data_IF_230101191598
#
_entry.id   IF_230101191598
#
_cell.length_a   1.000
_cell.length_b   1.000
_cell.length_c   1.000
_cell.angle_alpha   90.00
_cell.angle_beta   90.00
_cell.angle_gamma   90.00
#
_symmetry.space_group_name_H-M   'P 1'
#
loop_
_entity.id
_entity.type
_entity.pdbx_description
1 polymer ?
#
# COMPACT_ATOMS: atom_id res chain seq x y z
N UNK A 1 -9.72 -65.61 -34.46
CA UNK A 1 -9.75 -63.96 -34.78
C UNK A 1 -9.90 -63.12 -33.35
N UNK A 2 -8.99 -62.41 -33.15
CA UNK A 2 -8.67 -61.31 -32.24
C UNK A 2 -6.82 -61.46 -32.35
N UNK A 3 -6.84 -60.60 -33.12
CA UNK A 3 -5.15 -59.46 -32.97
C UNK A 3 -5.37 -58.64 -31.92
N UNK A 4 -4.64 -58.91 -31.10
CA UNK A 4 -4.42 -57.50 -30.09
C UNK A 4 -3.82 -56.16 -30.39
N UNK A 5 -3.74 -55.09 -30.91
CA UNK A 5 -3.04 -54.02 -31.30
C UNK A 5 -2.68 -52.84 -29.90
N UNK A 6 -1.16 -53.44 -29.99
CA UNK A 6 -0.29 -52.91 -28.48
C UNK A 6 -0.04 -51.23 -29.10
N UNK A 7 -0.74 -50.48 -29.48
CA UNK A 7 -0.21 -49.39 -29.75
C UNK A 7 -0.60 -48.40 -29.10
N UNK A 8 -1.52 -48.58 -28.73
CA UNK A 8 -2.17 -47.19 -27.91
C UNK A 8 -1.94 -46.52 -26.95
N UNK A 9 -0.67 -46.90 -26.16
CA UNK A 9 -0.12 -46.48 -24.89
C UNK A 9 1.40 -45.62 -25.00
N UNK A 10 1.73 -45.71 -26.08
CA UNK A 10 2.98 -44.46 -25.69
C UNK A 10 2.82 -42.92 -26.64
N UNK A 11 1.83 -42.96 -27.20
CA UNK A 11 1.78 -41.61 -27.69
C UNK A 11 1.06 -40.63 -26.43
N UNK A 12 0.10 -40.94 -25.54
CA UNK A 12 -0.52 -40.52 -24.70
C UNK A 12 1.06 -40.30 -23.15
N UNK A 13 2.04 -40.91 -23.25
CA UNK A 13 2.89 -40.69 -22.09
C UNK A 13 3.33 -39.81 -22.50
N UNK A 14 4.30 -39.73 -23.71
CA UNK A 14 4.98 -38.31 -24.39
C UNK A 14 4.25 -36.93 -24.08
N UNK A 15 2.92 -36.95 -24.82
CA UNK A 15 1.97 -35.86 -24.39
C UNK A 15 2.26 -34.86 -22.95
N UNK A 16 1.75 -36.37 -22.05
CA UNK A 16 1.58 -36.12 -20.52
C UNK A 16 3.04 -35.27 -19.93
N UNK A 17 4.15 -35.69 -20.76
CA UNK A 17 5.59 -35.29 -20.08
C UNK A 17 5.19 -34.16 -20.73
N UNK A 18 5.36 -33.81 -22.13
CA UNK A 18 5.50 -32.10 -22.67
C UNK A 18 4.46 -31.26 -21.72
N UNK A 19 3.46 -31.52 -21.27
CA UNK A 19 2.21 -30.94 -20.39
C UNK A 19 3.29 -30.99 -19.06
N UNK A 20 3.83 -31.99 -18.71
CA UNK A 20 3.90 -31.85 -17.00
C UNK A 20 5.44 -30.87 -17.28
N UNK A 21 5.64 -30.76 -18.03
CA UNK A 21 6.69 -29.67 -18.47
C UNK A 21 6.49 -28.00 -18.78
N UNK A 22 5.79 -27.71 -19.38
CA UNK A 22 4.91 -26.42 -19.66
C UNK A 22 3.93 -25.73 -18.37
N UNK A 23 3.67 -27.32 -17.39
CA UNK A 23 2.38 -26.78 -16.57
C UNK A 23 3.23 -25.63 -15.46
N UNK A 24 4.17 -26.27 -14.98
CA UNK A 24 4.54 -25.25 -13.92
C UNK A 24 5.06 -23.65 -14.28
N UNK A 25 5.72 -23.72 -15.43
CA UNK A 25 6.04 -22.13 -16.47
C UNK A 25 4.73 -21.74 -16.21
N UNK A 26 3.63 -22.02 -16.59
CA UNK A 26 2.35 -21.69 -16.99
C UNK A 26 1.68 -20.62 -15.90
N UNK A 27 2.09 -22.15 -14.44
CA UNK A 27 1.79 -21.63 -13.03
C UNK A 27 2.23 -20.82 -12.73
N UNK A 28 3.55 -20.66 -12.61
CA UNK A 28 4.47 -19.63 -12.10
C UNK A 28 4.12 -18.10 -12.88
N UNK A 29 3.92 -18.11 -13.82
CA UNK A 29 3.57 -16.95 -14.79
C UNK A 29 1.65 -16.56 -14.52
N UNK A 30 0.72 -17.45 -14.06
CA UNK A 30 -0.07 -17.50 -13.87
C UNK A 30 -0.32 -17.00 -12.33
N UNK A 31 0.68 -17.11 -11.48
CA UNK A 31 0.64 -17.06 -10.22
C UNK A 31 1.57 -15.16 -10.13
N UNK A 32 2.34 -15.07 -10.71
CA UNK A 32 2.97 -13.68 -11.24
C UNK A 32 2.09 -12.51 -11.48
N UNK A 33 1.60 -12.98 -12.71
CA UNK A 33 0.10 -12.25 -12.36
C UNK A 33 -0.84 -11.78 -12.11
N UNK A 34 -0.74 -12.71 -10.81
CA UNK A 34 -2.22 -12.48 -9.99
C UNK A 34 -1.41 -11.72 -8.74
N UNK A 35 -0.13 -11.90 -8.80
CA UNK A 35 0.58 -11.36 -7.35
C UNK A 35 0.70 -9.74 -8.05
N UNK A 36 0.72 -9.74 -9.43
CA UNK A 36 1.24 -7.91 -9.97
C UNK A 36 -0.11 -7.10 -9.80
N UNK A 37 -1.71 -8.15 -10.00
CA UNK A 37 -2.54 -7.69 -10.14
C UNK A 37 -3.53 -7.55 -8.66
N UNK A 38 -2.95 -8.19 -7.52
CA UNK A 38 -3.34 -7.60 -6.30
C UNK A 38 -2.20 -6.16 -5.62
N UNK A 39 -0.73 -6.20 -6.20
CA UNK A 39 -0.11 -5.15 -6.15
C UNK A 39 -0.46 -4.10 -6.42
N UNK A 40 -0.66 -4.03 -8.00
CA UNK A 40 -1.82 -2.94 -8.33
C UNK A 40 -3.01 -2.18 -7.65
N UNK A 41 -3.89 -3.08 -7.53
CA UNK A 41 -4.82 -3.06 -6.56
C UNK A 41 -4.44 -2.01 -5.59
N UNK A 42 -4.11 -2.78 -4.39
CA UNK A 42 -3.03 -2.36 -3.37
C UNK A 42 -2.60 -0.80 -3.62
N UNK A 43 -1.85 -0.52 -4.74
CA UNK A 43 -1.10 0.79 -4.70
C UNK A 43 -2.30 2.00 -5.32
N UNK A 44 -3.18 1.61 -6.01
CA UNK A 44 -4.62 2.35 -5.95
C UNK A 44 -5.09 2.57 -5.18
N UNK A 45 -5.64 1.56 -4.18
CA UNK A 45 -6.64 1.94 -3.00
C UNK A 45 -5.73 2.64 -2.26
N UNK A 46 -4.39 2.22 -1.76
CA UNK A 46 -3.64 3.03 -0.71
C UNK A 46 -3.49 4.53 -1.43
N UNK A 47 -3.62 4.84 -2.63
CA UNK A 47 -3.55 6.36 -2.94
C UNK A 47 -4.68 6.83 -2.75
N UNK A 48 -5.70 6.19 -2.69
CA UNK A 48 -6.87 6.83 -2.54
C UNK A 48 -7.32 7.07 -0.91
N UNK A 49 -7.10 5.42 -0.13
CA UNK A 49 -7.03 6.66 1.05
C UNK A 49 -5.99 7.21 1.63
N UNK A 50 -4.84 7.41 1.68
CA UNK A 50 -4.14 8.83 1.37
C UNK A 50 -4.54 10.59 1.16
N UNK A 51 -5.49 10.01 0.24
CA UNK A 51 -5.89 11.38 -0.84
C UNK A 51 -7.26 11.98 0.34
N UNK A 52 -7.49 11.36 1.15
CA UNK A 52 -9.19 11.00 1.48
C UNK A 52 -8.49 11.48 2.90
N UNK A 53 -7.53 10.75 3.62
CA UNK A 53 -6.64 11.40 4.90
C UNK A 53 -6.75 12.63 4.63
N UNK A 54 -6.00 13.29 3.55
CA UNK A 54 -5.52 14.47 3.62
C UNK A 54 -6.53 15.38 3.18
N UNK A 55 -7.57 15.17 2.60
CA UNK A 55 -9.25 15.90 3.07
C UNK A 55 -9.33 15.86 4.16
N UNK A 56 -9.52 15.16 5.00
CA UNK A 56 -9.35 15.27 6.67
C UNK A 56 -8.85 15.75 6.88
N UNK A 57 -7.27 15.56 7.17
CA UNK A 57 -6.31 16.37 7.55
C UNK A 57 -6.63 18.23 7.21
N UNK A 58 -6.84 18.51 6.02
CA UNK A 58 -6.76 19.77 5.67
C UNK A 58 -7.91 20.53 6.33
N UNK A 59 -8.91 19.61 7.22
CA UNK A 59 -10.07 20.29 7.70
C UNK A 59 -9.75 20.25 9.11
N UNK A 60 -8.21 20.30 9.52
CA UNK A 60 -8.19 20.46 10.66
C UNK A 60 -8.24 18.98 11.64
N UNK A 61 -6.76 18.31 12.35
CA UNK A 61 -6.83 17.08 13.42
C UNK A 61 -6.28 17.64 14.82
N UNK A 62 -7.62 17.05 15.59
CA UNK A 62 -7.21 17.63 17.13
C UNK A 62 -5.91 16.86 17.99
N UNK A 63 -5.60 15.96 17.11
CA UNK A 63 -4.37 15.44 17.98
C UNK A 63 -4.08 13.58 16.96
N UNK A 64 -2.82 13.24 17.16
CA UNK A 64 -2.11 12.21 16.76
C UNK A 64 -3.25 10.68 16.66
N UNK A 65 -3.68 10.53 17.65
CA UNK A 65 -4.50 9.46 17.82
C UNK A 65 -5.92 9.61 17.03
N UNK A 66 -6.42 11.02 16.58
CA UNK A 66 -7.06 11.59 15.35
C UNK A 66 -6.44 10.77 14.20
N UNK A 67 -5.97 11.14 14.08
CA UNK A 67 -4.97 10.55 12.41
C UNK A 67 -4.75 9.33 12.42
N UNK A 68 -4.50 8.93 13.65
CA UNK A 68 -3.98 7.57 13.54
C UNK A 68 -5.46 6.59 12.83
N UNK A 69 -7.10 7.13 13.60
CA UNK A 69 -7.99 6.70 13.06
C UNK A 69 -8.40 7.09 11.93
N UNK A 70 -8.56 8.03 11.61
CA UNK A 70 -8.86 8.50 10.20
C UNK A 70 -8.24 7.84 9.14
N UNK A 71 -6.85 7.60 9.62
CA UNK A 71 -5.83 6.71 8.28
C UNK A 71 -6.41 4.97 8.49
N UNK A 72 -6.36 4.38 9.80
CA UNK A 72 -7.07 3.43 9.92
C UNK A 72 -8.25 2.90 9.28
N UNK A 73 -9.73 3.65 9.31
CA UNK A 73 -10.80 4.19 8.89
C UNK A 73 -10.39 4.26 7.52
N UNK A 74 -9.47 5.29 6.50
CA UNK A 74 -9.65 5.24 5.29
C UNK A 74 -8.93 4.39 4.26
N UNK A 75 -7.86 3.50 5.24
CA UNK A 75 -7.41 2.44 4.52
C UNK A 75 -8.07 1.19 4.58
N UNK A 76 -8.80 0.87 5.95
CA UNK A 76 -9.87 -0.67 5.86
C UNK A 76 -11.05 -0.33 4.92
N UNK A 77 -11.53 1.31 4.43
CA UNK A 77 -12.53 1.67 3.23
C UNK A 77 -12.18 1.15 2.91
N UNK A 78 -10.73 1.42 1.95
CA UNK A 78 -10.15 0.88 0.54
C UNK A 78 -9.61 -0.45 0.68
N UNK A 79 -10.08 -1.23 1.34
CA UNK A 79 -9.56 -2.83 1.33
C UNK A 79 -8.46 -3.43 1.96
N UNK A 80 -7.44 -2.37 2.01
CA UNK A 80 -6.06 -2.62 2.88
C UNK A 80 -6.29 -2.60 4.34
N UNK A 81 -5.55 -3.73 5.25
CA UNK A 81 -5.66 -3.50 6.30
C UNK A 81 -5.01 -2.72 6.93
N UNK A 82 -5.68 -1.96 8.09
CA UNK A 82 -4.65 -0.84 9.05
C UNK A 82 -2.83 -1.63 9.37
N UNK A 83 -3.38 -2.87 10.30
CA UNK A 83 -1.96 -4.11 10.21
C UNK A 83 -0.74 -3.78 9.37
N UNK A 84 -1.11 -3.55 7.96
CA UNK A 84 -0.34 -3.58 6.58
C UNK A 84 0.59 -2.61 6.90
N UNK A 85 -0.26 -1.06 7.11
CA UNK A 85 0.26 0.24 7.26
C UNK A 85 1.73 0.32 8.59
N UNK A 86 2.84 0.05 8.22
CA UNK A 86 4.10 -0.15 8.87
C UNK A 86 4.48 1.15 9.51
N UNK A 87 4.49 2.62 8.84
CA UNK A 87 4.98 4.08 8.83
C UNK A 87 3.89 4.88 7.81
N UNK A 88 3.59 5.88 9.30
CA UNK A 88 2.64 6.93 8.90
C UNK A 88 3.36 8.74 9.43
N UNK A 89 3.02 9.41 8.56
CA UNK A 89 3.70 10.69 9.13
C UNK A 89 2.69 11.87 8.48
N UNK A 90 2.32 13.03 9.48
CA UNK A 90 2.00 13.83 8.79
C UNK A 90 2.47 15.38 8.96
N UNK A 91 2.65 16.06 8.03
CA UNK A 91 3.97 17.19 7.92
C UNK A 91 2.58 18.33 7.53
N UNK A 92 3.02 19.48 8.35
CA UNK A 92 2.82 21.24 7.36
C UNK A 92 3.63 21.76 6.94
N UNK A 93 3.43 21.83 6.10
CA UNK A 93 4.34 22.54 5.12
C UNK A 93 4.11 24.22 4.81
N UNK A 94 4.76 25.08 4.96
CA UNK A 94 4.62 26.50 4.35
C UNK A 94 4.38 26.31 2.96
N UNK A 95 4.15 28.12 2.65
CA UNK A 95 4.42 28.53 1.23
C UNK A 95 5.29 28.33 0.48
N UNK A 96 6.54 28.15 0.87
CA UNK A 96 7.68 27.72 0.50
C UNK A 96 8.36 26.01 0.45
N UNK A 97 7.23 25.17 1.07
CA UNK A 97 7.62 23.81 0.58
C UNK A 97 8.30 23.53 2.28
N UNK A 98 8.86 24.09 2.67
CA UNK A 98 9.80 23.54 3.98
C UNK A 98 8.59 23.13 5.31
N UNK A 99 9.21 21.98 5.74
CA UNK A 99 8.39 21.78 7.03
C UNK A 99 8.21 22.57 7.93
N UNK A 100 6.79 22.68 8.70
CA UNK A 100 6.53 23.69 9.53
C UNK A 100 6.12 23.06 10.86
N UNK A 101 6.21 23.55 11.93
CA UNK A 101 5.88 22.97 13.34
C UNK A 101 4.40 23.10 13.90
N UNK A 102 3.66 23.59 13.40
CA UNK A 102 2.47 24.35 13.09
C UNK A 102 1.45 24.87 11.74
N UNK A 103 0.18 24.48 11.57
CA UNK A 103 -0.34 25.01 10.34
C UNK A 103 -0.23 26.23 10.15
N UNK A 104 0.25 26.46 8.86
CA UNK A 104 0.40 27.84 8.50
C UNK A 104 -1.16 28.57 7.97
N UNK A 105 -1.94 29.52 8.57
CA UNK A 105 -3.05 30.37 8.08
C UNK A 105 -3.99 30.70 6.89
N UNK A 106 -2.48 30.66 6.07
CA UNK A 106 -2.34 31.22 4.67
C UNK A 106 -1.35 30.44 4.19
N UNK A 107 -1.90 29.76 2.75
CA UNK A 107 -1.18 29.12 1.87
C UNK A 107 -0.56 27.58 2.42
N UNK A 108 -0.28 27.43 3.62
CA UNK A 108 -0.05 25.96 4.45
C UNK A 108 -0.44 24.73 3.49
N UNK A 109 0.16 23.90 3.37
CA UNK A 109 -0.06 22.55 2.83
C UNK A 109 -0.27 21.64 3.82
N UNK A 110 -0.84 20.09 3.62
CA UNK A 110 -0.73 19.26 4.94
C UNK A 110 0.22 18.30 3.66
N UNK A 111 1.15 17.78 4.17
CA UNK A 111 1.35 16.17 3.32
C UNK A 111 1.80 15.10 4.29
N UNK A 112 1.25 13.87 3.98
CA UNK A 112 1.20 12.65 4.41
C UNK A 112 1.62 11.87 4.01
N UNK A 113 2.83 11.00 4.01
CA UNK A 113 3.55 10.18 4.13
C UNK A 113 3.27 8.76 4.58
N UNK A 114 2.91 7.72 3.60
CA UNK A 114 2.70 6.16 4.47
C UNK A 114 3.29 4.96 4.15
N UNK A 115 3.60 4.04 4.73
CA UNK A 115 4.40 2.72 4.11
C UNK A 115 3.47 1.99 4.51
N UNK A 116 3.11 0.94 3.66
CA UNK A 116 2.85 -0.18 4.12
C UNK A 116 3.60 -1.25 3.44
N UNK A 117 3.36 -2.52 4.24
CA UNK A 117 3.43 -3.98 3.29
C UNK A 117 2.64 -4.08 2.43
N UNK A 118 2.57 -4.46 1.23
CA UNK A 118 2.16 -5.25 -0.20
C UNK A 118 1.80 -6.65 0.60
N UNK A 119 0.99 -7.44 0.20
CA UNK A 119 0.78 -8.96 -0.42
C UNK A 119 1.56 -9.37 -0.44
N UNK A 120 2.46 -10.45 -0.08
CA UNK A 120 3.32 -11.47 -1.08
C UNK A 120 2.66 -13.42 -0.76
N UNK A 121 2.60 -13.65 -1.92
CA UNK A 121 2.42 -15.01 -2.30
C UNK A 121 3.83 -15.97 -1.94
N UNK A 122 5.05 -14.85 -2.05
CA UNK A 122 6.00 -15.60 -2.08
C UNK A 122 6.57 -16.46 -2.59
N UNK A 123 6.82 -16.12 -4.00
CA UNK A 123 6.96 -16.97 -5.35
C UNK A 123 8.38 -16.74 -5.65
N UNK A 124 8.77 -17.76 -5.89
CA UNK A 124 10.39 -17.86 -5.83
C UNK A 124 10.75 -17.26 -7.44
N UNK A 125 11.68 -16.35 -7.38
CA UNK A 125 12.10 -15.83 -8.66
C UNK A 125 11.38 -14.85 -9.12
N UNK A 126 10.26 -14.02 -8.17
CA UNK A 126 9.27 -13.13 -8.77
C UNK A 126 9.59 -11.81 -7.97
N UNK A 127 10.10 -11.32 -8.20
CA UNK A 127 10.67 -9.54 -7.65
C UNK A 127 10.11 -8.98 -7.10
N UNK A 128 9.52 -8.71 -5.83
CA UNK A 128 8.59 -8.05 -5.04
C UNK A 128 9.24 -7.16 -4.48
N UNK A 129 8.60 -6.06 -3.70
CA UNK A 129 9.12 -4.92 -2.81
C UNK A 129 8.62 -5.33 -1.58
N UNK A 130 9.07 -5.33 -0.56
CA UNK A 130 8.87 -5.24 1.00
C UNK A 130 7.80 -4.25 1.48
N UNK A 131 8.17 -3.02 0.50
CA UNK A 131 7.31 -1.97 1.43
C UNK A 131 7.26 -1.09 0.38
N UNK A 132 6.10 -0.38 0.19
CA UNK A 132 6.05 0.77 -0.60
C UNK A 132 5.12 1.79 0.50
N UNK A 133 5.80 3.41 -0.18
CA UNK A 133 5.78 4.48 0.60
C UNK A 133 4.63 5.35 -0.56
N UNK A 134 4.02 5.80 -0.23
CA UNK A 134 3.44 6.98 -0.89
C UNK A 134 2.75 7.73 0.22
N UNK A 135 2.91 9.04 -0.31
CA UNK A 135 2.51 10.35 0.30
C UNK A 135 1.44 10.88 -0.72
N UNK A 136 0.54 11.94 -0.12
CA UNK A 136 -0.37 12.68 -0.84
C UNK A 136 -0.35 14.10 0.29
N UNK A 137 -0.28 15.65 -0.90
CA UNK A 137 -0.42 16.71 -0.30
C UNK A 137 -1.72 17.82 -0.84
N UNK A 138 -2.14 18.33 -0.02
CA UNK A 138 -3.28 19.01 -0.04
C UNK A 138 -2.99 20.19 0.19
N UNK A 139 -3.97 21.39 0.21
CA UNK A 139 -3.68 22.60 0.92
C UNK A 139 -5.13 22.51 1.98
N UNK A 140 -4.06 24.03 2.92
CA UNK A 140 -5.47 23.71 4.13
C UNK A 140 -6.32 24.84 4.51
N UNK A 141 -7.45 24.55 4.77
CA UNK A 141 -8.74 25.38 4.32
C UNK A 141 -9.22 25.47 5.80
N UNK A 142 -8.93 25.14 6.57
CA UNK A 142 -9.17 25.31 8.05
C UNK A 142 -8.34 25.12 9.19
N UNK A 143 -7.92 26.06 10.60
CA UNK A 143 -6.54 25.68 11.02
C UNK A 143 -7.20 25.76 12.44
N UNK A 144 -7.14 25.09 13.19
CA UNK A 144 -8.00 24.98 14.87
C UNK A 144 -6.29 25.82 14.94
N UNK A 145 -6.59 26.91 16.16
CA UNK A 145 -5.26 27.91 16.73
C UNK A 145 -4.37 27.45 17.45
N UNK A 146 -4.67 25.80 17.74
CA UNK A 146 -3.11 25.07 18.87
C UNK A 146 -3.11 24.12 18.17
N UNK A 147 -1.85 24.44 17.00
CA UNK A 147 -0.99 23.96 16.12
C UNK A 147 -0.45 22.76 16.56
N UNK A 148 -1.16 21.60 16.34
CA UNK A 148 0.15 19.98 16.12
C UNK A 148 1.74 20.05 15.15
N UNK A 149 2.62 19.96 16.21
CA UNK A 149 3.71 19.44 15.56
C UNK A 149 3.20 18.06 14.97
N UNK A 150 3.49 17.94 13.74
CA UNK A 150 3.05 16.53 12.58
C UNK A 150 2.96 15.30 13.37
N UNK A 151 2.39 14.66 12.81
CA UNK A 151 2.03 13.36 13.61
C UNK A 151 3.59 12.71 13.08
N UNK A 152 3.92 11.74 14.12
CA UNK A 152 5.44 11.00 13.40
C UNK A 152 4.79 9.63 13.67
N UNK A 153 5.68 8.47 13.45
CA UNK A 153 4.90 6.71 12.88
C UNK A 153 4.03 6.39 14.27
N UNK A 154 3.00 5.78 13.59
CA UNK A 154 2.05 4.95 14.34
C UNK A 154 3.53 4.12 15.57
N UNK A 155 3.57 4.18 16.41
CA UNK A 155 4.67 3.62 16.93
C UNK A 155 6.38 4.46 17.65
N UNK A 156 5.81 5.72 17.31
CA UNK A 156 7.40 6.65 17.38
C UNK A 156 6.83 7.85 18.52
N UNK A 157 7.34 7.43 19.64
CA UNK A 157 6.85 8.54 20.77
C UNK A 157 7.88 9.67 20.12
N UNK A 158 6.80 10.76 20.51
CA UNK A 158 7.36 12.36 20.77
C UNK A 158 8.44 12.57 21.58
N UNK A 159 10.16 12.59 21.30
CA UNK A 159 10.62 13.33 21.84
C UNK A 159 10.34 14.74 21.50
N UNK A 160 9.96 15.40 22.99
CA UNK A 160 9.47 17.11 22.88
C UNK A 160 11.19 17.87 23.41
N UNK A 161 11.05 18.62 22.33
CA UNK A 161 12.14 19.60 22.21
C UNK A 161 11.86 20.32 23.76
N UNK A 162 13.27 20.51 24.46
CA UNK A 162 13.30 21.23 25.82
C UNK A 162 13.90 22.43 26.02
#
# INVERSE_FOLDING_TARGET
MGSADPGRGADGGAVAVEFALVLPLLMLFLFGVIQYGYGLFQLQSFGAALTEVSRGASTGIGDCTDFDRLLGTAVSQNGISPAEVTDAKLEWLGSDGQVTSAPQRVLGQVRITATYRPFDLGIPLVPFPDTITRSSTTAVQGVLSSGLAGCLPIGASASSPG
#
